data_IF_598372213254
#
_entry.id   IF_598372213254
#
_cell.length_a   1.000
_cell.length_b   1.000
_cell.length_c   1.000
_cell.angle_alpha   90.00
_cell.angle_beta   90.00
_cell.angle_gamma   90.00
#
_symmetry.space_group_name_H-M   'P 1'
#
loop_
_entity.id
_entity.type
_entity.pdbx_description
1 polymer ?
#
# COMPACT_ATOMS: atom_id res chain seq x y z
N UNK A 1 -8.11 -0.17 61.75
CA UNK A 1 -6.24 0.10 60.72
C UNK A 1 -6.18 1.85 60.41
N UNK A 2 -5.65 2.76 60.92
CA UNK A 2 -5.45 3.64 60.58
C UNK A 2 -5.43 4.37 59.09
N UNK A 3 -6.50 4.62 58.95
CA UNK A 3 -6.62 5.08 57.55
C UNK A 3 -5.78 5.99 57.13
N UNK A 4 -4.60 5.96 56.07
CA UNK A 4 -3.59 6.97 55.38
C UNK A 4 -4.28 8.03 54.43
N UNK A 5 -4.54 9.12 54.56
CA UNK A 5 -5.17 9.84 52.94
C UNK A 5 -4.13 9.90 52.27
N UNK A 6 -4.21 9.59 51.21
CA UNK A 6 -3.76 9.95 49.97
C UNK A 6 -3.89 11.11 49.91
N UNK A 7 -3.04 12.05 49.04
CA UNK A 7 -2.90 13.20 48.23
C UNK A 7 -2.36 13.24 46.32
N UNK A 8 -2.98 13.93 45.85
CA UNK A 8 -3.05 13.71 44.07
C UNK A 8 -1.72 14.78 44.06
N UNK A 9 -0.91 14.74 43.44
CA UNK A 9 0.38 15.29 43.12
C UNK A 9 -0.47 16.22 41.68
N UNK A 10 0.05 17.00 41.74
CA UNK A 10 -0.19 18.70 41.18
C UNK A 10 -0.35 17.92 39.56
N UNK A 11 0.75 17.50 39.24
CA UNK A 11 0.35 16.95 37.84
C UNK A 11 -1.03 15.78 37.79
N UNK A 12 -0.98 14.75 38.47
CA UNK A 12 -2.40 13.80 38.50
C UNK A 12 -3.33 14.95 38.81
N UNK A 13 -3.67 16.30 39.49
CA UNK A 13 -4.66 17.20 39.18
C UNK A 13 -5.12 17.28 38.64
N UNK A 14 -3.73 17.96 37.10
CA UNK A 14 -3.83 18.58 36.29
C UNK A 14 -4.25 17.68 34.98
N UNK A 15 -4.42 16.18 35.25
CA UNK A 15 -4.64 15.43 34.48
C UNK A 15 -6.00 15.27 34.62
N UNK A 16 -6.48 15.06 35.82
CA UNK A 16 -8.32 15.13 35.99
C UNK A 16 -8.84 16.19 35.90
N UNK A 17 -7.93 17.17 36.05
CA UNK A 17 -8.89 18.31 35.81
C UNK A 17 -9.66 18.22 34.25
N UNK A 18 -8.88 17.75 33.31
CA UNK A 18 -8.74 18.05 31.55
C UNK A 18 -9.63 17.19 31.32
N UNK A 19 -9.51 16.39 32.08
CA UNK A 19 -10.39 15.21 31.51
C UNK A 19 -11.95 15.07 32.03
N UNK A 20 -12.16 15.35 33.01
CA UNK A 20 -13.38 16.01 34.00
C UNK A 20 -13.97 16.78 32.77
N UNK A 21 -13.19 18.52 32.45
CA UNK A 21 -13.26 18.86 31.42
C UNK A 21 -14.34 18.35 29.91
N UNK A 22 -13.06 17.31 30.07
CA UNK A 22 -13.80 17.19 28.55
C UNK A 22 -14.90 15.96 28.21
N UNK A 23 -15.25 15.07 29.66
CA UNK A 23 -16.42 14.85 29.55
C UNK A 23 -17.75 15.51 30.37
N UNK A 24 -17.38 16.61 30.17
CA UNK A 24 -18.59 17.47 30.96
C UNK A 24 -19.05 17.29 32.57
N UNK A 25 -18.15 16.50 33.54
CA UNK A 25 -18.44 15.96 34.43
C UNK A 25 -18.06 16.76 35.66
N UNK A 26 -17.96 16.42 37.28
CA UNK A 26 -16.99 16.87 38.05
C UNK A 26 -15.94 16.10 38.48
N UNK A 27 -14.63 16.56 38.54
CA UNK A 27 -13.34 15.60 39.02
C UNK A 27 -13.94 14.59 39.78
N UNK A 28 -14.90 14.87 40.86
CA UNK A 28 -15.45 14.13 41.78
C UNK A 28 -16.12 12.90 41.26
N UNK A 29 -16.98 13.22 40.56
CA UNK A 29 -17.92 12.32 39.30
C UNK A 29 -17.52 11.51 38.91
N UNK A 30 -16.17 11.89 37.90
CA UNK A 30 -15.10 10.83 37.62
C UNK A 30 -14.47 10.12 38.43
N UNK A 31 -14.07 10.33 39.48
CA UNK A 31 -13.18 9.48 40.30
C UNK A 31 -14.53 8.60 40.75
N UNK A 32 -15.56 8.96 41.69
CA UNK A 32 -16.48 7.61 41.77
C UNK A 32 -17.07 6.72 41.08
N UNK A 33 -16.54 7.57 39.65
CA UNK A 33 -17.68 6.83 38.58
C UNK A 33 -16.38 5.62 37.67
N UNK A 34 -15.43 6.40 38.08
CA UNK A 34 -14.24 5.28 38.05
C UNK A 34 -14.14 4.33 38.88
N UNK A 35 -13.99 4.44 40.17
CA UNK A 35 -14.09 3.25 41.30
C UNK A 35 -15.66 2.54 41.27
N UNK A 36 -16.03 2.91 41.11
CA UNK A 36 -17.56 2.00 41.15
C UNK A 36 -17.28 1.17 39.80
N UNK A 37 -16.36 1.84 38.76
CA UNK A 37 -16.63 0.54 37.42
C UNK A 37 -14.98 -0.44 37.95
N UNK A 38 -14.57 -0.37 38.88
CA UNK A 38 -13.18 -1.17 39.10
C UNK A 38 -13.70 -2.68 39.95
N UNK A 39 -15.23 -2.72 40.39
CA UNK A 39 -16.27 -3.51 40.92
C UNK A 39 -16.48 -4.55 39.88
N UNK A 40 -16.94 -3.88 38.75
CA UNK A 40 -17.12 -4.64 37.34
C UNK A 40 -16.43 -5.93 37.22
N UNK A 41 -16.78 -6.73 37.33
CA UNK A 41 -15.71 -8.30 36.41
C UNK A 41 -15.29 -7.85 34.97
N UNK A 42 -14.07 -7.32 34.34
CA UNK A 42 -13.23 -7.01 33.18
C UNK A 42 -14.47 -8.30 32.12
N UNK A 43 -15.10 -7.70 31.37
CA UNK A 43 -16.02 -8.20 30.17
C UNK A 43 -14.51 -9.12 29.49
N UNK A 44 -14.47 -10.72 29.74
CA UNK A 44 -13.30 -10.97 28.80
C UNK A 44 -14.07 -11.15 27.10
N UNK A 45 -14.15 -9.70 26.78
CA UNK A 45 -14.33 -9.76 25.14
C UNK A 45 -12.83 -8.55 24.87
N UNK A 46 -12.15 -9.45 24.23
CA UNK A 46 -11.02 -8.77 23.53
C UNK A 46 -11.61 -8.07 22.53
N UNK A 47 -11.61 -6.74 21.62
CA UNK A 47 -11.77 -6.36 20.88
C UNK A 47 -12.98 -5.87 20.60
N UNK A 48 -13.13 -4.31 20.49
CA UNK A 48 -14.18 -3.69 19.49
C UNK A 48 -15.47 -3.57 20.18
N UNK A 49 -15.37 -2.04 20.94
CA UNK A 49 -16.54 -1.06 21.22
C UNK A 49 -15.83 0.60 20.22
N UNK A 50 -16.01 0.65 19.40
CA UNK A 50 -16.36 2.18 19.55
C UNK A 50 -17.71 2.80 19.87
N UNK A 51 -16.70 3.63 21.44
CA UNK A 51 -17.82 4.77 21.97
C UNK A 51 -18.68 5.79 21.15
N UNK A 52 -19.59 4.79 20.23
CA UNK A 52 -20.41 5.29 19.80
C UNK A 52 -21.74 6.11 20.70
N UNK A 53 -21.63 7.54 20.44
CA UNK A 53 -22.65 8.55 21.04
C UNK A 53 -24.04 7.83 20.62
N UNK A 54 -24.98 7.53 21.94
CA UNK A 54 -26.25 6.56 21.78
C UNK A 54 -26.90 7.96 21.59
N UNK A 55 -27.60 7.71 20.01
CA UNK A 55 -28.95 8.01 19.19
C UNK A 55 -30.16 7.36 20.62
N UNK A 56 -31.11 7.98 21.19
CA UNK A 56 -31.77 8.22 21.56
C UNK A 56 -32.78 7.68 20.53
N UNK A 57 -33.14 6.08 20.16
CA UNK A 57 -33.94 6.48 19.20
C UNK A 57 -34.60 4.20 19.85
N UNK A 58 -35.98 4.24 20.17
CA UNK A 58 -36.57 3.03 20.75
C UNK A 58 -36.91 2.75 19.61
N UNK A 59 -36.76 0.95 19.28
CA UNK A 59 -38.41 0.18 19.31
C UNK A 59 -37.28 -0.78 17.95
N UNK A 60 -37.56 -2.11 18.02
CA UNK A 60 -37.50 -3.11 17.12
C UNK A 60 -36.28 -3.85 16.98
N UNK A 61 -36.01 -5.13 17.77
CA UNK A 61 -35.00 -6.02 16.89
C UNK A 61 -35.94 -6.21 15.39
N UNK A 62 -34.97 -6.17 14.53
CA UNK A 62 -34.86 -6.44 13.25
C UNK A 62 -34.02 -6.31 12.31
N UNK A 63 -33.54 -7.08 11.49
CA UNK A 63 -32.82 -6.79 9.73
C UNK A 63 -30.92 -6.48 10.33
N UNK A 64 -30.47 -7.54 11.14
CA UNK A 64 -29.37 -7.84 10.93
C UNK A 64 -28.48 -8.45 9.43
N UNK A 65 -29.37 -8.11 8.69
CA UNK A 65 -29.55 -8.72 7.20
C UNK A 65 -29.18 -7.78 6.04
N UNK A 66 -29.95 -6.74 6.25
CA UNK A 66 -30.41 -6.06 5.08
C UNK A 66 -30.30 -4.48 5.04
N UNK A 67 -28.43 -4.02 5.72
CA UNK A 67 -28.45 -2.68 5.04
C UNK A 67 -28.00 -2.45 4.23
N UNK A 68 -28.73 -1.39 3.67
CA UNK A 68 -28.38 -1.04 2.09
C UNK A 68 -27.64 -0.67 2.07
N UNK A 69 -26.72 0.30 3.27
CA UNK A 69 -25.54 0.75 3.09
C UNK A 69 -23.90 -0.84 3.11
N UNK A 70 -24.45 -2.26 3.86
CA UNK A 70 -23.53 -2.60 3.35
C UNK A 70 -23.84 -3.82 2.12
N UNK A 71 -25.02 -3.74 1.35
CA UNK A 71 -25.01 -3.80 0.07
C UNK A 71 -24.60 -3.24 -1.02
N UNK A 72 -24.19 -1.96 -0.92
CA UNK A 72 -23.96 -0.69 -1.62
C UNK A 72 -21.97 -0.77 -1.88
N UNK A 73 -21.49 -1.52 -0.31
CA UNK A 73 -20.12 -1.62 -0.40
C UNK A 73 -19.90 -3.01 -1.31
N UNK A 74 -20.63 -4.19 -0.70
CA UNK A 74 -20.10 -5.15 -1.49
C UNK A 74 -20.28 -5.16 -2.76
N UNK A 75 -21.49 -4.06 -3.32
CA UNK A 75 -21.49 -4.06 -5.00
C UNK A 75 -20.11 -3.27 -5.56
N UNK A 76 -19.89 -2.21 -4.95
CA UNK A 76 -18.82 -1.31 -4.81
C UNK A 76 -17.09 -2.24 -5.17
N UNK A 77 -17.30 -2.91 -3.85
CA UNK A 77 -16.46 -3.86 -3.75
C UNK A 77 -15.95 -4.75 -4.88
N UNK A 78 -17.46 -5.56 -5.20
CA UNK A 78 -17.50 -6.34 -7.24
C UNK A 78 -16.99 -5.75 -7.85
N UNK A 79 -17.20 -4.15 -8.11
CA UNK A 79 -16.81 -3.48 -9.33
C UNK A 79 -15.29 -3.32 -9.44
N UNK A 80 -14.71 -2.67 -7.87
CA UNK A 80 -13.66 -2.83 -7.91
C UNK A 80 -12.67 -3.59 -8.31
N UNK A 81 -13.02 -5.20 -7.79
CA UNK A 81 -12.51 -6.09 -8.38
C UNK A 81 -12.64 -6.61 -10.28
N UNK A 82 -13.68 -6.15 -10.76
CA UNK A 82 -13.95 -6.74 -11.91
C UNK A 82 -12.76 -5.49 -13.06
N UNK A 83 -12.44 -4.09 -12.08
CA UNK A 83 -11.70 -3.35 -12.51
C UNK A 83 -10.15 -3.74 -12.53
N UNK A 84 -9.52 -4.24 -11.22
CA UNK A 84 -8.67 -4.74 -11.12
C UNK A 84 -8.22 -5.77 -11.96
N UNK A 85 -9.63 -6.94 -12.58
CA UNK A 85 -9.16 -8.05 -13.19
C UNK A 85 -8.54 -7.44 -14.39
N UNK A 86 -9.51 -6.68 -15.17
CA UNK A 86 -9.52 -5.85 -16.64
C UNK A 86 -7.99 -4.66 -16.60
N UNK A 87 -7.32 -4.43 -15.26
CA UNK A 87 -6.30 -3.93 -15.53
C UNK A 87 -5.39 -4.96 -15.44
N UNK A 88 -5.13 -6.05 -14.85
CA UNK A 88 -4.44 -7.32 -14.96
C UNK A 88 -4.10 -8.06 -16.22
N UNK A 89 -5.24 -7.95 -16.87
CA UNK A 89 -5.38 -8.34 -18.35
C UNK A 89 -4.28 -7.71 -18.85
N UNK A 90 -4.68 -6.09 -19.06
CA UNK A 90 -3.90 -4.73 -19.73
C UNK A 90 -2.50 -5.26 -18.99
N UNK A 91 -1.85 -5.34 -18.24
CA UNK A 91 -0.46 -5.60 -17.67
C UNK A 91 -0.24 -6.50 -18.42
N UNK A 92 -1.03 -7.53 -18.04
CA UNK A 92 -0.59 -8.82 -19.25
C UNK A 92 -0.23 -9.04 -20.44
N UNK A 93 -0.79 -7.98 -21.28
CA UNK A 93 -0.47 -7.72 -22.89
C UNK A 93 0.23 -6.72 -23.22
N UNK A 94 0.22 -5.42 -22.58
CA UNK A 94 1.64 -5.10 -22.14
C UNK A 94 2.57 -5.59 -21.95
N UNK A 95 2.84 -6.34 -21.37
CA UNK A 95 4.10 -7.38 -20.90
C UNK A 95 4.57 -8.15 -21.94
N UNK A 96 3.73 -8.69 -22.79
CA UNK A 96 4.08 -9.78 -23.71
C UNK A 96 4.32 -8.64 -25.05
N UNK A 97 3.64 -7.37 -25.09
CA UNK A 97 4.22 -6.63 -26.44
C UNK A 97 5.92 -6.12 -26.18
N UNK A 98 5.81 -5.70 -24.76
CA UNK A 98 7.65 -5.31 -23.97
C UNK A 98 8.53 -6.78 -24.34
N UNK A 99 8.11 -7.73 -24.24
CA UNK A 99 8.92 -8.85 -24.65
C UNK A 99 9.36 -8.81 -26.22
N UNK A 100 8.30 -8.94 -26.85
CA UNK A 100 8.30 -9.22 -28.04
C UNK A 100 9.22 -7.58 -28.76
N UNK A 101 9.05 -6.67 -28.64
CA UNK A 101 9.43 -5.44 -28.71
C UNK A 101 11.70 -5.93 -28.32
N UNK A 102 11.43 -5.95 -27.08
CA UNK A 102 12.74 -6.43 -26.86
C UNK A 102 13.51 -7.42 -27.48
N UNK A 103 12.83 -8.52 -27.61
CA UNK A 103 13.27 -9.49 -28.82
C UNK A 103 13.50 -9.08 -30.01
N UNK A 104 12.94 -8.46 -30.69
CA UNK A 104 13.12 -7.48 -32.35
C UNK A 104 14.21 -6.70 -31.73
N UNK A 105 14.69 -5.66 -31.01
CA UNK A 105 15.33 -4.62 -30.38
C UNK A 105 16.70 -5.57 -30.81
N UNK A 106 17.03 -6.74 -29.71
CA UNK A 106 18.20 -7.63 -29.66
C UNK A 106 18.25 -8.42 -31.22
N UNK A 107 17.32 -8.94 -31.67
CA UNK A 107 17.76 -9.55 -33.68
C UNK A 107 18.18 -8.02 -33.92
N UNK A 108 17.83 -6.82 -34.01
CA UNK A 108 18.19 -5.93 -34.66
C UNK A 108 19.40 -5.80 -34.81
N UNK A 109 19.48 -5.72 -32.98
CA UNK A 109 21.35 -5.06 -32.97
C UNK A 109 22.23 -6.16 -33.07
N UNK A 110 21.47 -7.78 -32.76
CA UNK A 110 22.24 -8.85 -33.51
C UNK A 110 22.99 -8.26 -34.64
N UNK A 111 22.15 -8.53 -35.79
CA UNK A 111 21.99 -8.10 -37.12
C UNK A 111 23.38 -6.59 -37.68
N UNK A 112 23.09 -5.54 -37.07
CA UNK A 112 23.89 -4.56 -36.93
C UNK A 112 25.13 -5.07 -36.24
N UNK A 113 25.69 -5.53 -35.46
CA UNK A 113 26.77 -5.64 -34.65
C UNK A 113 27.16 -6.28 -36.50
N UNK A 114 26.74 -7.87 -36.92
CA UNK A 114 27.12 -8.72 -37.84
C UNK A 114 27.15 -8.08 -39.09
N UNK A 115 26.50 -7.08 -39.51
CA UNK A 115 27.01 -6.15 -40.86
C UNK A 115 27.54 -5.54 -40.77
N UNK A 116 28.12 -4.55 -39.13
CA UNK A 116 29.46 -3.79 -38.91
C UNK A 116 30.60 -4.32 -38.82
N UNK A 117 30.79 -5.86 -38.36
CA UNK A 117 31.58 -6.99 -38.41
C UNK A 117 32.00 -7.68 -40.10
N UNK A 118 31.20 -7.56 -40.39
CA UNK A 118 31.40 -8.31 -42.65
C UNK A 118 31.59 -6.88 -42.94
N UNK A 119 31.41 -5.86 -43.16
CA UNK A 119 31.94 -4.46 -43.61
C UNK A 119 33.34 -4.45 -43.09
N UNK A 120 33.73 -4.61 -41.81
CA UNK A 120 35.15 -4.56 -41.39
C UNK A 120 36.27 -5.07 -41.97
N UNK A 121 35.69 -6.51 -42.03
CA UNK A 121 36.45 -7.77 -42.53
C UNK A 121 36.72 -7.39 -44.08
N UNK A 122 35.76 -6.81 -44.84
CA UNK A 122 35.87 -6.17 -46.16
C UNK A 122 36.90 -5.07 -46.51
N UNK A 123 36.41 -4.29 -45.52
CA UNK A 123 37.51 -3.18 -45.38
C UNK A 123 38.71 -3.71 -45.34
N UNK A 124 39.32 -4.53 -44.33
CA UNK A 124 40.68 -4.88 -44.70
C UNK A 124 41.17 -5.77 -45.63
N UNK A 125 40.05 -6.93 -45.95
CA UNK A 125 41.06 -7.13 -47.28
C UNK A 125 41.05 -6.37 -48.81
N UNK A 126 40.22 -5.34 -48.84
CA UNK A 126 40.15 -4.45 -49.65
C UNK A 126 41.53 -3.57 -49.63
N UNK A 127 42.03 -3.13 -48.29
CA UNK A 127 43.61 -2.83 -47.95
C UNK A 127 44.60 -3.61 -48.42
N UNK A 128 44.56 -4.75 -47.71
CA UNK A 128 45.41 -6.01 -47.94
C UNK A 128 45.68 -5.79 -49.82
N UNK A 129 44.16 -6.20 -50.89
CA UNK A 129 44.24 -6.01 -52.11
C UNK A 129 45.22 -5.03 -52.75
N UNK A 130 44.45 -3.34 -52.15
CA UNK A 130 45.19 -2.69 -52.48
C UNK A 130 46.63 -2.46 -52.27
N UNK A 131 47.13 -2.65 -51.23
CA UNK A 131 48.39 -2.98 -50.70
C UNK A 131 49.53 -3.82 -51.42
N UNK A 132 48.60 -5.24 -52.19
CA UNK A 132 49.55 -5.65 -52.71
C UNK A 132 49.74 -5.18 -54.54
N UNK A 133 48.63 -4.63 -54.94
CA UNK A 133 48.77 -3.52 -56.26
C UNK A 133 49.73 -2.93 -55.77
N UNK A 134 49.67 -2.13 -54.77
CA UNK A 134 50.92 -0.92 -54.87
C UNK A 134 51.88 -1.28 -54.93
N UNK A 135 52.34 -2.11 -54.01
CA UNK A 135 53.59 -3.58 -53.78
C UNK A 135 54.36 -3.79 -55.02
N UNK A 136 53.67 -4.43 -55.79
CA UNK A 136 53.70 -4.60 -57.62
C UNK A 136 54.01 -3.38 -58.35
N UNK A 137 53.49 -2.42 -58.52
CA UNK A 137 53.95 -1.48 -59.09
C UNK A 137 55.31 -0.86 -58.58
N UNK A 138 55.73 -0.57 -57.35
CA UNK A 138 56.83 -0.30 -57.04
C UNK A 138 58.18 -1.33 -57.28
N UNK A 139 57.46 -2.66 -57.56
CA UNK A 139 58.83 -3.70 -57.76
C UNK A 139 59.54 -3.47 -59.26
N UNK A 140 58.39 -2.86 -60.40
CA UNK A 140 58.78 -2.85 -61.79
C UNK A 140 58.79 -4.07 -62.35
#
# INVERSE_FOLDING_TARGET
MPQKMFRLTDEQICKLKKVSELRGCSQTDLIRGFIDSLDEEPPDTQGDTHRDTQEIHGAERSSGADSPALAALVEQLAVKDAQLAKKDEQIAKLMDTVADSTKAVQGAQALHHETAQTLALESTEQKLSRWQRLKRAWRG
#
